data_IF_593946631922
#
_entry.id   IF_593946631922
#
_cell.length_a   1.000
_cell.length_b   1.000
_cell.length_c   1.000
_cell.angle_alpha   90.00
_cell.angle_beta   90.00
_cell.angle_gamma   90.00
#
_symmetry.space_group_name_H-M   'P 1'
#
loop_
_entity.id
_entity.type
_entity.pdbx_description
1 polymer ?
#
# COMPACT_ATOMS: atom_id res chain seq x y z
N UNK A 1 12.50 -11.88 24.67
CA UNK A 1 11.25 -11.37 24.49
C UNK A 1 11.41 -10.50 22.46
N UNK A 2 12.42 -9.41 23.11
CA UNK A 2 11.91 -8.47 21.80
C UNK A 2 12.35 -9.24 20.31
N UNK A 3 12.52 -9.80 20.08
CA UNK A 3 12.86 -10.76 19.07
C UNK A 3 11.75 -11.42 18.19
N UNK A 4 11.13 -11.84 19.43
CA UNK A 4 9.90 -12.32 19.19
C UNK A 4 8.95 -11.64 18.16
N UNK A 5 8.67 -10.56 19.05
CA UNK A 5 7.98 -9.48 18.94
C UNK A 5 8.46 -8.83 17.63
N UNK A 6 9.26 -8.78 17.21
CA UNK A 6 10.09 -8.14 15.86
C UNK A 6 9.39 -9.25 14.53
N UNK A 7 9.66 -10.77 14.89
CA UNK A 7 9.60 -11.28 14.35
C UNK A 7 7.54 -11.41 14.01
N UNK A 8 7.32 -11.66 14.85
CA UNK A 8 6.06 -11.09 14.58
C UNK A 8 5.43 -9.65 13.85
N UNK A 9 5.95 -8.77 14.12
CA UNK A 9 5.93 -7.27 13.24
C UNK A 9 6.00 -8.18 11.71
N UNK A 10 7.28 -8.81 11.61
CA UNK A 10 7.36 -9.45 9.96
C UNK A 10 6.33 -10.30 9.23
N UNK A 11 5.81 -10.83 10.34
CA UNK A 11 4.85 -11.77 10.04
C UNK A 11 3.44 -10.60 9.56
N UNK A 12 3.45 -10.04 10.16
CA UNK A 12 2.00 -9.33 10.39
C UNK A 12 2.15 -8.34 8.80
N UNK A 13 3.43 -7.32 8.86
CA UNK A 13 3.90 -6.35 7.15
C UNK A 13 4.03 -7.76 6.20
N UNK A 14 5.11 -8.50 6.22
CA UNK A 14 5.54 -9.08 5.44
C UNK A 14 4.43 -10.83 4.89
N UNK A 15 4.98 -11.27 5.90
CA UNK A 15 4.11 -12.89 5.69
C UNK A 15 2.70 -12.81 5.57
N UNK A 16 2.09 -12.35 6.01
CA UNK A 16 0.82 -12.21 5.71
C UNK A 16 0.47 -11.83 4.64
N UNK A 17 1.05 -10.40 4.49
CA UNK A 17 0.12 -9.60 3.24
C UNK A 17 1.12 -10.53 1.89
N UNK A 18 1.87 -10.75 1.88
CA UNK A 18 2.32 -11.99 1.08
C UNK A 18 1.70 -13.11 0.43
N UNK A 19 1.21 -13.69 1.48
CA UNK A 19 0.30 -15.25 1.40
C UNK A 19 -0.92 -14.96 0.82
N UNK A 20 -1.73 -13.58 2.00
CA UNK A 20 -2.97 -13.06 1.36
C UNK A 20 -3.30 -12.58 -0.26
N UNK A 21 -1.63 -12.14 -1.26
CA UNK A 21 -1.40 -11.67 -2.15
C UNK A 21 -1.97 -13.18 -3.21
N UNK A 22 -1.72 -14.37 -2.51
CA UNK A 22 -2.36 -15.54 -3.52
C UNK A 22 -3.84 -15.26 -3.95
N UNK A 23 -4.59 -14.28 -3.22
CA UNK A 23 -6.15 -13.89 -3.89
C UNK A 23 -6.28 -13.74 -5.10
N UNK A 24 -4.98 -12.92 -5.68
CA UNK A 24 -4.66 -12.22 -6.79
C UNK A 24 -3.84 -13.14 -7.97
N UNK A 25 -3.16 -14.59 -7.72
CA UNK A 25 -2.60 -14.81 -8.38
C UNK A 25 -2.99 -14.92 -10.16
N UNK A 26 -4.01 -14.68 -10.17
CA UNK A 26 -4.72 -14.94 -11.85
C UNK A 26 -4.55 -13.54 -12.26
N UNK A 27 -4.17 -12.31 -11.45
CA UNK A 27 -3.99 -10.99 -12.04
C UNK A 27 -2.63 -10.63 -13.12
N UNK A 28 -1.58 -11.25 -12.51
CA UNK A 28 0.49 -11.41 -12.68
C UNK A 28 0.12 -12.97 -13.59
N UNK A 29 -0.55 -13.30 -14.49
CA UNK A 29 0.00 -14.80 -15.23
C UNK A 29 1.04 -14.11 -16.27
N UNK A 30 2.15 -14.66 -16.34
CA UNK A 30 2.64 -16.14 -16.16
C UNK A 30 3.23 -16.35 -14.92
N UNK A 31 4.15 -15.38 -13.88
CA UNK A 31 5.23 -15.73 -13.54
C UNK A 31 4.78 -15.18 -11.52
N UNK A 32 4.86 -15.97 -10.72
CA UNK A 32 4.75 -15.52 -9.04
C UNK A 32 5.95 -14.68 -8.49
N UNK A 33 5.34 -13.50 -8.90
CA UNK A 33 6.27 -12.53 -8.47
C UNK A 33 5.73 -12.04 -6.99
N UNK A 34 6.64 -12.32 -6.37
CA UNK A 34 6.28 -12.45 -4.53
C UNK A 34 6.61 -10.52 -4.38
N UNK A 35 6.90 -9.93 -4.77
CA UNK A 35 6.90 -8.42 -4.75
C UNK A 35 5.32 -8.00 -5.01
N UNK A 36 4.72 -8.69 -6.08
CA UNK A 36 3.75 -8.40 -6.41
C UNK A 36 2.27 -9.01 -5.40
N UNK A 37 2.63 -10.23 -5.22
CA UNK A 37 1.85 -10.93 -3.96
C UNK A 37 2.06 -9.99 -2.37
N UNK A 38 3.08 -9.39 -1.94
CA UNK A 38 3.23 -8.67 -1.13
C UNK A 38 2.41 -7.90 -1.13
N UNK A 39 2.54 -7.13 -2.14
CA UNK A 39 1.57 -5.66 -2.37
C UNK A 39 0.54 -5.89 -2.51
N UNK A 40 0.37 -6.49 -3.38
CA UNK A 40 -1.14 -6.93 -3.67
C UNK A 40 -2.31 -7.57 -2.95
N UNK A 41 -1.73 -8.08 -1.71
CA UNK A 41 -2.25 -8.67 -0.38
C UNK A 41 -2.48 -7.73 0.62
N UNK A 42 -1.12 -6.62 0.71
CA UNK A 42 -1.11 -5.99 1.16
C UNK A 42 -2.52 -4.45 1.10
N UNK A 43 -2.68 -4.56 -0.18
CA UNK A 43 -3.52 -3.64 -0.35
C UNK A 43 -5.22 -4.00 -0.05
N UNK A 44 -5.15 -4.85 -0.41
CA UNK A 44 -6.79 -6.32 0.10
C UNK A 44 -6.45 -5.87 1.27
N UNK A 45 -5.56 -6.22 2.28
CA UNK A 45 -5.44 -5.82 3.99
C UNK A 45 -5.92 -4.88 4.39
N UNK A 46 -4.88 -3.44 3.66
CA UNK A 46 -5.95 -2.18 3.88
C UNK A 46 -7.16 -2.03 3.92
N UNK A 47 -7.77 -2.71 2.20
CA UNK A 47 -8.88 -2.18 2.06
C UNK A 47 -10.06 -2.78 3.44
N UNK A 48 -9.69 -3.65 3.70
CA UNK A 48 -10.43 -4.61 4.52
C UNK A 48 -10.04 -3.45 5.98
N UNK A 49 -9.39 -3.23 6.43
CA UNK A 49 -9.17 -2.75 7.57
C UNK A 49 -9.97 -1.04 7.23
N UNK A 50 -9.74 -0.36 6.49
CA UNK A 50 -10.74 0.40 5.82
C UNK A 50 -12.34 0.27 6.46
N UNK A 51 -12.74 -0.60 6.33
CA UNK A 51 -14.31 -0.74 5.81
C UNK A 51 -14.91 -1.87 7.20
N UNK A 52 -13.50 -1.91 8.17
CA UNK A 52 -14.23 -2.35 9.56
C UNK A 52 -13.98 -1.25 10.61
N UNK A 53 -12.66 -0.66 10.25
CA UNK A 53 -12.38 0.63 10.90
C UNK A 53 -12.84 1.53 11.21
N UNK A 54 -13.65 2.41 9.98
CA UNK A 54 -14.70 3.14 10.12
C UNK A 54 -15.61 3.29 10.21
N UNK A 55 -16.72 1.84 10.60
CA UNK A 55 -18.16 1.82 10.91
C UNK A 55 -17.93 1.98 12.53
N UNK A 56 -16.88 1.08 13.02
CA UNK A 56 -16.59 0.96 14.73
C UNK A 56 -16.05 2.56 15.43
N UNK A 57 -15.43 3.12 14.65
CA UNK A 57 -14.97 4.93 15.05
C UNK A 57 -16.34 5.79 14.84
N UNK A 58 -16.99 5.91 14.15
CA UNK A 58 -18.29 6.27 14.12
C UNK A 58 -19.45 6.12 14.92
N UNK A 59 -19.64 4.07 15.63
CA UNK A 59 -20.16 4.09 16.54
C UNK A 59 -19.79 4.33 17.87
N UNK A 60 -18.38 5.17 17.71
CA UNK A 60 -17.89 5.80 19.19
C UNK A 60 -17.36 4.18 19.90
N UNK A 61 -16.59 2.64 19.19
CA UNK A 61 -16.68 1.61 19.60
C UNK A 61 -15.29 1.92 20.04
N UNK A 62 -14.78 0.30 20.72
CA UNK A 62 -13.73 0.44 21.68
C UNK A 62 -12.43 -0.53 20.35
N UNK A 63 -11.08 -0.02 20.33
CA UNK A 63 -9.87 -0.54 19.68
C UNK A 63 -10.56 -2.34 19.63
N UNK A 64 -10.61 -2.59 20.37
CA UNK A 64 -10.62 -4.28 20.46
C UNK A 64 -11.89 -4.51 19.81
N UNK A 65 -12.75 -3.96 19.14
CA UNK A 65 -13.70 -4.21 18.59
C UNK A 65 -13.43 -4.61 16.88
N UNK A 66 -12.48 -3.45 16.79
CA UNK A 66 -11.51 -3.30 15.46
C UNK A 66 -10.83 -4.67 15.19
N UNK A 67 -10.24 -5.17 16.39
CA UNK A 67 -8.89 -6.31 16.47
C UNK A 67 -9.68 -7.01 16.06
N UNK A 68 -10.75 -7.65 17.02
CA UNK A 68 -11.28 -8.76 16.83
C UNK A 68 -11.85 -9.24 15.55
N UNK A 69 -12.39 -8.17 14.84
CA UNK A 69 -13.20 -8.19 13.52
C UNK A 69 -12.11 -8.15 12.35
N UNK A 70 -10.92 -7.61 12.57
CA UNK A 70 -10.01 -7.24 11.57
C UNK A 70 -9.21 -8.76 11.81
N UNK A 71 -8.71 -9.73 12.48
CA UNK A 71 -8.43 -10.74 12.71
C UNK A 71 -8.79 -11.66 12.64
N UNK A 72 -10.33 -11.89 12.52
CA UNK A 72 -11.18 -12.69 11.76
C UNK A 72 -11.37 -12.68 9.89
N UNK A 73 -11.15 -11.12 9.81
CA UNK A 73 -11.07 -10.39 8.25
C UNK A 73 -9.64 -11.46 7.38
N UNK A 74 -8.48 -11.16 8.73
CA UNK A 74 -6.82 -11.83 7.93
C UNK A 74 -7.55 -13.50 7.74
N UNK A 75 -8.35 -14.19 8.95
CA UNK A 75 -8.02 -15.70 9.23
C UNK A 75 -8.99 -15.88 7.71
N UNK A 76 -9.77 -15.14 7.36
CA UNK A 76 -11.37 -15.74 6.07
C UNK A 76 -9.83 -15.62 4.93
N UNK A 77 -8.98 -14.48 5.34
CA UNK A 77 -8.16 -14.19 3.43
C UNK A 77 -7.38 -14.85 3.35
N UNK A 78 -6.46 -15.84 4.43
CA UNK A 78 -6.02 -16.26 5.01
C UNK A 78 -6.35 -17.98 3.91
N UNK A 79 -7.59 -18.13 4.61
CA UNK A 79 -8.08 -19.81 4.10
C UNK A 79 -8.39 -19.60 2.59
N UNK A 80 -8.68 -18.44 2.09
CA UNK A 80 -9.07 -18.12 0.93
C UNK A 80 -8.36 -18.30 -0.21
N UNK A 81 -7.15 -17.64 0.44
CA UNK A 81 -5.81 -17.60 -0.43
C UNK A 81 -5.22 -19.22 -0.43
N UNK A 82 -5.51 -19.49 0.62
CA UNK A 82 -4.73 -21.18 0.85
C UNK A 82 -5.16 -22.67 -0.21
N UNK A 83 -6.77 -22.20 -0.15
CA UNK A 83 -7.81 -22.90 -1.40
C UNK A 83 -7.61 -22.05 -2.41
N UNK A 84 -7.23 -21.06 -3.01
CA UNK A 84 -6.73 -20.54 -4.13
C UNK A 84 -5.31 -21.12 -4.65
N UNK A 85 -4.31 -21.05 -3.98
CA UNK A 85 -3.05 -21.39 -4.29
C UNK A 85 -3.40 -23.10 -4.32
N UNK A 86 -3.52 -23.66 -3.73
CA UNK A 86 -3.76 -25.25 -4.06
C UNK A 86 -4.56 -25.32 -5.31
N UNK A 87 -5.63 -24.41 -5.67
CA UNK A 87 -6.30 -25.05 -6.98
C UNK A 87 -5.71 -24.88 -8.45
N UNK A 88 -4.50 -23.47 -7.96
CA UNK A 88 -3.71 -23.03 -9.14
C UNK A 88 -2.22 -23.12 -9.36
N UNK A 89 -2.13 -24.02 -8.44
CA UNK A 89 -0.73 -24.42 -8.18
C UNK A 89 -0.10 -25.96 -9.33
N UNK A 90 -0.91 -26.42 -10.06
CA UNK A 90 -1.52 -27.19 -11.10
C UNK A 90 -0.72 -26.62 -12.34
N UNK A 91 -0.90 -25.22 -12.33
CA UNK A 91 -0.71 -25.07 -13.86
C UNK A 91 0.58 -23.46 -14.24
N UNK A 92 1.92 -23.83 -13.31
CA UNK A 92 2.48 -22.77 -13.22
C UNK A 92 3.88 -22.96 -13.79
N UNK A 93 4.28 -22.45 -15.41
CA UNK A 93 5.67 -23.14 -15.08
C UNK A 93 6.97 -21.83 -14.50
N UNK A 94 7.72 -22.27 -14.14
CA UNK A 94 9.11 -21.64 -13.63
C UNK A 94 9.87 -21.41 -14.82
N UNK A 95 9.75 -19.33 -15.36
CA UNK A 95 10.08 -19.15 -16.48
C UNK A 95 11.63 -18.71 -16.09
N UNK A 96 12.47 -19.99 -16.90
CA UNK A 96 14.07 -20.09 -16.51
C UNK A 96 14.26 -18.64 -17.24
N UNK A 97 14.86 -17.88 -15.98
CA UNK A 97 15.56 -16.55 -16.53
C UNK A 97 16.96 -16.80 -17.25
N UNK A 98 17.70 -16.46 -18.32
CA UNK A 98 18.66 -16.55 -18.67
C UNK A 98 19.64 -15.68 -17.48
N UNK A 99 20.85 -16.24 -17.91
CA UNK A 99 21.88 -15.56 -16.81
C UNK A 99 21.93 -13.92 -16.71
N UNK A 100 22.07 -12.84 -15.49
CA UNK A 100 22.58 -11.90 -16.02
C UNK A 100 23.61 -11.73 -16.22
N UNK A 101 23.76 -10.51 -16.86
CA UNK A 101 24.99 -9.73 -17.38
C UNK A 101 26.09 -9.31 -16.00
N UNK A 102 26.87 -9.39 -16.16
CA UNK A 102 27.86 -8.38 -14.69
C UNK A 102 27.49 -7.39 -14.59
N UNK A 103 27.14 -6.37 -15.51
CA UNK A 103 26.78 -5.01 -15.59
C UNK A 103 25.23 -4.79 -14.51
N UNK A 104 24.74 -6.02 -15.07
CA UNK A 104 22.98 -6.06 -14.90
C UNK A 104 23.35 -6.09 -12.87
N UNK A 105 24.02 -7.28 -12.54
CA UNK A 105 24.48 -7.74 -11.27
C UNK A 105 25.03 -6.65 -10.76
N UNK A 106 26.09 -5.50 -10.97
CA UNK A 106 26.15 -4.44 -10.71
C UNK A 106 25.57 -3.75 -9.74
N UNK A 107 24.67 -3.49 -11.14
CA UNK A 107 23.24 -2.23 -11.02
C UNK A 107 22.37 -2.82 -9.60
N UNK A 108 22.06 -4.22 -10.08
CA UNK A 108 20.96 -4.66 -8.84
C UNK A 108 21.66 -4.59 -7.54
N UNK A 109 22.97 -4.38 -7.24
CA UNK A 109 23.85 -4.38 -5.82
C UNK A 109 23.89 -2.87 -5.76
N UNK A 110 24.19 -2.26 -6.60
CA UNK A 110 24.14 -0.77 -6.00
C UNK A 110 22.63 -0.30 -5.77
N UNK A 111 21.73 -0.70 -6.50
CA UNK A 111 20.35 -0.32 -5.83
C UNK A 111 19.84 -0.97 -4.57
N UNK A 112 20.25 -2.48 -5.03
CA UNK A 112 20.07 -3.03 -3.21
C UNK A 112 21.08 -2.53 -1.67
N UNK A 113 22.29 -1.66 -2.37
CA UNK A 113 23.30 -1.15 -1.59
C UNK A 113 22.34 0.19 -0.52
N UNK A 114 21.73 1.26 -1.86
CA UNK A 114 21.77 2.57 -1.69
C UNK A 114 20.05 1.94 -1.23
N UNK A 115 19.35 0.97 -1.07
CA UNK A 115 18.03 1.04 -0.82
C UNK A 115 18.32 0.65 1.14
N UNK A 116 19.14 -0.40 1.24
CA UNK A 116 19.60 -0.34 2.62
C UNK A 116 20.39 0.84 3.52
N UNK A 117 21.12 1.83 2.65
CA UNK A 117 21.40 2.71 3.35
C UNK A 117 20.18 3.54 3.76
N UNK A 118 18.95 3.92 2.96
CA UNK A 118 18.11 4.55 2.85
C UNK A 118 17.14 3.78 4.49
N UNK A 119 16.90 2.52 4.74
CA UNK A 119 16.60 1.94 5.33
C UNK A 119 17.22 1.68 6.82
N UNK A 120 18.00 2.12 6.55
CA UNK A 120 18.81 1.85 7.76
C UNK A 120 18.98 3.63 8.27
N UNK A 121 18.83 4.58 7.56
CA UNK A 121 18.70 6.32 7.91
C UNK A 121 17.44 6.43 7.93
N UNK A 122 16.50 5.58 7.38
CA UNK A 122 14.71 5.73 7.83
C UNK A 122 14.91 4.91 9.62
N UNK A 123 15.68 4.19 10.08
CA UNK A 123 15.68 3.93 11.83
C UNK A 123 16.54 4.62 12.37
N UNK A 124 17.45 4.72 11.64
CA UNK A 124 18.50 5.63 12.73
C UNK A 124 18.58 7.16 12.68
N UNK A 125 18.26 7.96 12.06
CA UNK A 125 18.38 9.48 12.36
C UNK A 125 16.69 9.57 12.65
N UNK A 126 16.75 10.58 13.60
CA UNK A 126 15.57 10.89 14.05
C UNK A 126 14.88 12.87 13.19
N UNK A 127 13.97 12.42 12.86
CA UNK A 127 12.88 13.25 11.81
C UNK A 127 12.26 14.32 12.48
N UNK A 128 12.47 15.36 12.85
CA UNK A 128 11.58 16.57 14.06
C UNK A 128 10.29 16.42 12.58
N UNK A 129 9.01 16.14 12.85
CA UNK A 129 8.08 16.76 12.28
C UNK A 129 6.74 16.68 13.36
N UNK A 130 5.94 18.50 12.75
CA UNK A 130 4.85 18.56 13.29
C UNK A 130 3.84 17.57 13.22
N UNK A 131 3.91 17.15 12.26
CA UNK A 131 2.40 16.08 12.29
C UNK A 131 2.31 14.86 13.17
N UNK A 132 4.13 14.42 13.61
CA UNK A 132 3.80 13.77 14.40
C UNK A 132 3.43 13.32 16.11
N UNK A 133 3.66 15.05 16.17
CA UNK A 133 2.46 15.22 17.27
C UNK A 133 1.21 14.94 17.45
N UNK A 134 0.87 14.91 16.14
CA UNK A 134 -0.64 14.04 15.84
C UNK A 134 -1.12 13.13 15.64
N UNK A 135 -0.43 12.83 14.51
CA UNK A 135 -0.85 11.19 14.07
C UNK A 135 -0.40 10.23 15.05
N UNK A 136 1.23 10.29 15.40
CA UNK A 136 1.72 9.11 16.19
C UNK A 136 1.01 9.30 17.57
N UNK A 137 0.43 10.59 18.22
CA UNK A 137 0.32 10.51 19.43
C UNK A 137 -1.38 10.35 19.49
N UNK A 138 -2.26 10.21 18.37
CA UNK A 138 -3.69 9.51 17.91
C UNK A 138 -3.14 8.34 17.76
N UNK A 139 -2.54 7.81 17.28
CA UNK A 139 -1.86 5.87 16.99
C UNK A 139 -1.71 5.56 19.34
N UNK A 140 -0.75 5.98 19.66
CA UNK A 140 -0.45 5.98 20.89
C UNK A 140 -1.45 6.19 22.04
N UNK A 141 -2.50 7.06 21.86
CA UNK A 141 -3.23 7.79 22.87
C UNK A 141 -4.56 6.40 22.48
N UNK A 142 -4.80 5.67 21.00
CA UNK A 142 -5.74 4.77 20.90
C UNK A 142 -5.30 3.47 21.35
N UNK A 143 -4.26 2.91 21.19
CA UNK A 143 -3.43 2.19 21.79
C UNK A 143 -3.87 1.71 23.79
N UNK A 144 -3.64 3.00 24.14
CA UNK A 144 -3.26 3.52 25.68
C UNK A 144 -4.68 3.06 26.26
N UNK A 145 -5.99 3.91 25.42
CA UNK A 145 -6.98 4.00 26.14
C UNK A 145 -8.42 2.89 25.69
N UNK A 146 -7.85 2.45 24.40
CA UNK A 146 -8.54 1.51 23.70
C UNK A 146 -9.87 2.18 23.07
N UNK A 147 -9.41 3.76 23.21
CA UNK A 147 -10.37 4.61 22.29
C UNK A 147 -10.44 5.27 21.52
N UNK A 148 -10.61 5.44 20.37
CA UNK A 148 -10.40 5.97 18.84
C UNK A 148 -10.31 7.47 18.50
N UNK A 149 -9.57 8.17 18.46
CA UNK A 149 -10.20 9.30 18.24
C UNK A 149 -11.25 10.36 19.35
N UNK A 150 -11.26 10.20 20.18
CA UNK A 150 -11.49 10.89 21.43
C UNK A 150 -10.53 11.10 22.58
N UNK A 151 -9.56 11.67 22.19
CA UNK A 151 -8.31 12.11 23.02
C UNK A 151 -7.56 13.20 21.91
N UNK A 152 -7.53 14.63 22.89
CA UNK A 152 -7.04 15.30 21.94
C UNK A 152 -5.21 15.48 21.99
N UNK A 153 -4.77 15.08 20.93
CA UNK A 153 -3.41 14.25 20.40
C UNK A 153 -2.17 15.42 21.57
N UNK A 154 -2.70 16.88 21.77
CA UNK A 154 -1.59 17.89 21.94
C UNK A 154 -1.80 18.07 23.53
N UNK A 155 -2.68 17.50 24.12
CA UNK A 155 -3.04 17.92 25.54
C UNK A 155 -3.49 16.87 26.13
N UNK A 156 -3.94 15.69 26.14
CA UNK A 156 -4.57 14.36 26.46
C UNK A 156 -5.25 14.18 27.02
N UNK A 157 -6.06 15.13 26.36
CA UNK A 157 -7.71 15.36 27.39
C UNK A 157 -8.68 15.14 26.59
N UNK A 158 -9.50 14.33 26.99
CA UNK A 158 -10.96 13.87 26.19
C UNK A 158 -11.51 15.27 25.34
N UNK A 159 -12.27 14.38 24.59
CA UNK A 159 -12.62 15.39 23.42
C UNK A 159 -13.72 14.53 22.65
N UNK A 160 -14.85 15.17 21.88
CA UNK A 160 -15.80 14.76 21.00
C UNK A 160 -15.11 13.89 20.14
N UNK A 161 -16.15 12.89 19.22
CA UNK A 161 -15.23 12.22 18.18
C UNK A 161 -14.57 12.96 16.71
N UNK A 162 -13.26 13.24 16.84
CA UNK A 162 -13.17 13.74 15.53
C UNK A 162 -13.37 12.64 14.22
N UNK A 163 -14.21 12.96 13.86
CA UNK A 163 -15.02 12.87 12.68
C UNK A 163 -14.26 12.41 11.67
N UNK A 164 -13.45 13.76 11.61
CA UNK A 164 -12.95 14.44 10.08
C UNK A 164 -11.58 13.23 9.91
N UNK A 165 -10.71 13.00 10.91
CA UNK A 165 -9.66 12.30 10.45
C UNK A 165 -10.06 10.56 11.30
N UNK A 166 -11.07 10.79 11.80
CA UNK A 166 -11.64 9.23 11.89
C UNK A 166 -12.25 8.35 10.43
N UNK A 167 -12.39 9.28 9.71
CA UNK A 167 -12.66 8.28 7.93
C UNK A 167 -11.22 7.85 7.39
N UNK A 168 -10.27 8.50 7.96
CA UNK A 168 -8.81 8.10 7.42
C UNK A 168 -7.94 7.61 8.63
N UNK A 169 -8.52 5.99 9.00
CA UNK A 169 -7.65 5.09 10.09
C UNK A 169 -6.21 4.79 9.87
N UNK A 170 -5.40 5.71 9.11
CA UNK A 170 -4.26 5.02 9.03
C UNK A 170 -3.28 4.89 10.57
N UNK A 171 -3.82 5.81 11.48
CA UNK A 171 -2.85 5.55 12.89
C UNK A 171 -3.41 4.78 13.50
N UNK A 172 -4.41 4.12 13.41
CA UNK A 172 -5.14 3.08 14.15
C UNK A 172 -4.74 1.77 13.70
N UNK A 173 -4.49 1.98 12.13
CA UNK A 173 -3.82 0.56 11.90
C UNK A 173 -2.29 0.06 12.50
N UNK A 174 -1.50 1.53 12.18
CA UNK A 174 0.06 1.57 13.40
C UNK A 174 -0.52 1.28 14.72
N UNK A 175 -1.53 1.80 15.37
CA UNK A 175 -2.00 1.51 16.72
C UNK A 175 -2.46 0.02 17.08
N UNK A 176 -2.78 -0.64 15.92
CA UNK A 176 -3.51 -1.98 16.11
C UNK A 176 -1.82 -2.62 15.85
N UNK A 177 -0.76 -3.02 15.02
CA UNK A 177 0.30 -3.26 14.84
C UNK A 177 0.78 -3.00 16.20
N UNK A 178 0.89 -2.13 16.63
CA UNK A 178 1.36 -1.93 18.10
C UNK A 178 0.78 -2.71 19.25
N UNK A 179 -0.75 -3.09 19.34
CA UNK A 179 -1.37 -3.64 20.37
C UNK A 179 -0.96 -5.24 19.65
N UNK A 180 -1.08 -5.53 18.67
CA UNK A 180 -0.74 -6.93 18.23
C UNK A 180 0.59 -7.67 18.03
N UNK A 181 1.20 -6.89 18.54
CA UNK A 181 3.14 -7.06 18.80
C UNK A 181 3.72 -6.87 20.21
N UNK A 182 2.77 -6.27 21.08
CA UNK A 182 2.97 -5.23 22.58
C UNK A 182 4.46 -4.70 22.15
N UNK A 183 4.99 -4.01 21.22
CA UNK A 183 5.97 -2.91 20.78
C UNK A 183 4.95 -1.70 20.99
N UNK A 184 5.67 -0.80 22.19
CA UNK A 184 5.31 0.64 22.54
C UNK A 184 5.44 1.24 20.60
N UNK A 185 4.08 2.11 20.44
CA UNK A 185 3.50 2.38 19.40
C UNK A 185 4.53 3.69 18.58
N UNK A 186 4.88 4.37 19.24
CA UNK A 186 5.83 5.38 19.02
C UNK A 186 7.03 4.62 18.24
N UNK A 187 7.21 3.44 18.78
CA UNK A 187 8.87 2.93 17.97
C UNK A 187 8.52 2.03 17.30
N UNK A 188 6.97 1.35 16.67
CA UNK A 188 6.10 0.79 15.73
C UNK A 188 6.08 2.03 14.42
N UNK A 189 5.49 3.14 14.80
CA UNK A 189 5.52 4.21 13.73
C UNK A 189 6.56 4.87 13.29
N UNK A 190 7.85 5.10 14.40
CA UNK A 190 8.87 6.04 14.20
C UNK A 190 10.09 5.20 13.19
N UNK A 191 9.86 3.79 13.37
CA UNK A 191 11.09 3.09 13.37
C UNK A 191 10.89 2.26 12.22
N UNK A 192 9.72 1.04 12.72
CA UNK A 192 9.32 -0.50 12.10
C UNK A 192 8.85 0.10 10.74
N UNK A 193 7.60 0.61 10.63
CA UNK A 193 6.89 0.82 9.86
C UNK A 193 7.19 1.27 8.67
N UNK A 194 8.04 2.65 8.74
CA UNK A 194 8.80 2.93 7.85
C UNK A 194 9.62 2.08 7.03
N UNK A 195 10.54 1.45 7.11
CA UNK A 195 11.16 0.10 6.62
C UNK A 195 10.47 -1.33 5.71
N UNK A 196 8.98 -1.06 6.51
CA UNK A 196 8.09 -1.80 5.26
C UNK A 196 7.66 -0.80 4.02
N UNK A 197 7.31 0.65 4.37
CA UNK A 197 6.60 1.29 3.32
C UNK A 197 7.44 1.64 2.55
N UNK A 198 8.78 1.88 2.74
CA UNK A 198 10.15 2.40 2.19
C UNK A 198 10.08 1.22 0.78
N UNK A 199 10.75 0.22 1.75
CA UNK A 199 10.37 -0.75 0.69
C UNK A 199 9.51 -1.45 -0.32
N UNK A 200 7.91 -0.91 -0.21
CA UNK A 200 6.74 -1.23 -0.79
C UNK A 200 6.74 -0.58 -1.49
N UNK A 201 7.10 1.04 -1.17
CA UNK A 201 7.19 2.25 -2.65
C UNK A 201 7.92 1.91 -3.58
N UNK A 202 9.97 1.03 -3.34
CA UNK A 202 10.50 0.40 -4.10
C UNK A 202 9.71 -0.46 -4.72
N UNK A 203 9.22 -1.44 -3.80
CA UNK A 203 8.43 -2.71 -4.57
C UNK A 203 7.85 -2.14 -5.56
N UNK A 204 6.77 -1.07 -5.75
CA UNK A 204 5.77 -0.70 -6.92
C UNK A 204 6.54 -0.53 -7.98
N UNK A 205 8.03 0.63 -7.38
CA UNK A 205 8.23 1.43 -8.93
C UNK A 205 9.17 -0.46 -9.56
N UNK A 206 9.54 -1.11 -8.68
CA UNK A 206 9.47 -2.51 -9.59
C UNK A 206 8.83 -3.27 -10.36
N UNK A 207 7.49 -3.03 -10.15
CA UNK A 207 6.41 -3.68 -10.65
C UNK A 207 5.82 -3.08 -12.07
N UNK A 208 5.89 -1.68 -11.84
CA UNK A 208 6.08 -0.27 -12.87
C UNK A 208 6.90 -0.91 -13.84
N UNK A 209 7.83 -0.14 -13.54
CA UNK A 209 9.35 -0.87 -13.97
C UNK A 209 9.16 -2.36 -15.21
N UNK A 210 9.52 -3.22 -14.45
CA UNK A 210 9.38 -5.11 -14.68
C UNK A 210 7.66 -4.95 -15.73
N UNK A 211 7.37 -4.88 -15.56
CA UNK A 211 5.55 -5.04 -15.77
C UNK A 211 5.32 -4.02 -16.80
N UNK A 212 5.37 -2.82 -16.77
CA UNK A 212 5.03 -1.86 -17.88
C UNK A 212 6.35 -1.08 -18.63
N UNK A 213 6.99 -0.49 -17.90
CA UNK A 213 8.31 0.12 -18.72
C UNK A 213 9.46 -0.20 -19.91
N UNK A 214 9.80 -1.88 -19.11
CA UNK A 214 10.63 -2.35 -19.60
C UNK A 214 9.89 -3.68 -20.16
N UNK A 215 8.47 -4.12 -19.91
CA UNK A 215 8.12 -5.31 -20.67
C UNK A 215 7.89 -5.40 -22.03
N UNK A 216 8.66 -5.77 -22.51
CA UNK A 216 8.84 -6.59 -24.44
C UNK A 216 9.44 -7.79 -24.31
N UNK A 217 9.16 -8.54 -25.27
CA UNK A 217 10.08 -9.62 -26.09
C UNK A 217 11.27 -8.75 -27.01
N UNK A 218 12.13 -9.36 -27.12
CA UNK A 218 13.28 -9.31 -28.04
C UNK A 218 14.55 -8.69 -27.71
N UNK A 219 15.27 -8.41 -28.68
CA UNK A 219 17.13 -7.96 -28.28
C UNK A 219 17.20 -6.69 -27.83
N UNK A 220 15.85 -6.33 -27.64
CA UNK A 220 15.99 -4.84 -26.71
C UNK A 220 15.52 -4.87 -25.96
N UNK A 221 15.07 -5.74 -24.67
CA UNK A 221 15.06 -5.58 -24.09
C UNK A 221 16.76 -5.21 -23.45
N UNK A 222 16.79 -4.46 -22.43
CA UNK A 222 18.22 -4.30 -21.72
C UNK A 222 17.59 -4.39 -20.31
N UNK A 223 17.65 -5.46 -20.01
CA UNK A 223 18.15 -5.75 -18.43
C UNK A 223 18.59 -5.24 -17.69
N UNK A 224 19.54 -4.00 -17.59
CA UNK A 224 20.39 -3.43 -17.10
C UNK A 224 18.90 -1.97 -16.75
N UNK A 225 18.11 -2.22 -17.67
CA UNK A 225 17.32 -1.20 -17.76
C UNK A 225 16.49 -1.03 -16.11
N UNK A 226 16.13 -2.20 -15.71
CA UNK A 226 14.92 -1.91 -14.52
C UNK A 226 16.24 -1.75 -13.43
N UNK A 227 16.92 -2.04 -12.76
CA UNK A 227 18.20 -2.17 -11.94
C UNK A 227 18.55 -0.55 -12.04
N UNK A 228 19.02 -0.21 -13.32
CA UNK A 228 18.91 1.30 -13.29
C UNK A 228 18.03 2.51 -13.10
N UNK A 229 16.59 1.77 -13.60
CA UNK A 229 15.23 2.85 -13.05
C UNK A 229 15.61 2.69 -11.82
N UNK A 230 15.68 1.76 -10.82
CA UNK A 230 15.21 1.58 -9.23
C UNK A 230 16.45 2.71 -8.69
N UNK A 231 17.62 2.49 -9.59
CA UNK A 231 18.85 3.35 -8.79
C UNK A 231 18.62 4.63 -8.64
N UNK A 232 18.21 4.99 -10.46
CA UNK A 232 17.91 6.34 -10.56
C UNK A 232 16.59 6.84 -9.56
N UNK A 233 15.30 6.72 -9.50
CA UNK A 233 14.76 6.91 -8.52
C UNK A 233 14.68 6.87 -7.20
N UNK A 234 15.75 6.08 -6.79
CA UNK A 234 16.52 6.31 -5.10
C UNK A 234 17.18 7.24 -4.93
N UNK A 235 18.35 7.51 -6.06
CA UNK A 235 19.02 8.89 -5.81
C UNK A 235 17.80 10.05 -6.28
N UNK A 236 17.16 10.10 -6.93
CA UNK A 236 16.14 11.08 -6.50
C UNK A 236 15.34 11.10 -5.50
N UNK A 237 14.81 10.08 -5.16
CA UNK A 237 14.71 9.98 -3.77
C UNK A 237 15.37 10.73 -2.39
N UNK A 238 16.46 10.39 -2.16
CA UNK A 238 17.34 11.00 -1.56
C UNK A 238 18.19 12.65 -1.52
N UNK A 239 17.77 13.09 -3.07
CA UNK A 239 18.35 14.77 -3.54
C UNK A 239 17.49 15.18 -3.50
N UNK A 240 15.85 14.58 -3.73
CA UNK A 240 14.80 15.63 -3.45
C UNK A 240 14.11 16.55 -2.14
N UNK A 241 14.60 16.37 -1.00
CA UNK A 241 14.18 16.96 0.36
C UNK A 241 14.40 18.78 0.05
N UNK A 242 13.96 19.32 -1.32
CA UNK A 242 13.92 20.57 -1.86
C UNK A 242 13.13 21.64 -0.90
N UNK A 243 11.95 20.96 -0.42
CA UNK A 243 10.70 21.43 0.22
C UNK A 243 10.39 20.66 1.83
N UNK A 244 9.62 20.68 2.38
CA UNK A 244 9.10 19.86 2.96
C UNK A 244 7.96 19.31 2.99
N UNK A 245 7.20 19.87 1.69
CA UNK A 245 6.14 19.62 1.01
C UNK A 245 6.83 18.27 -0.04
N UNK A 246 7.37 17.97 0.00
CA UNK A 246 8.06 16.95 -1.57
C UNK A 246 7.90 15.54 -0.59
N UNK A 247 7.49 14.79 -2.00
CA UNK A 247 7.10 13.31 -2.40
C UNK A 247 8.54 12.57 -1.34
N UNK A 248 9.06 12.43 -1.63
CA UNK A 248 10.28 11.99 -1.48
C UNK A 248 10.93 12.14 0.07
N UNK A 249 10.83 13.46 0.73
CA UNK A 249 10.92 14.39 2.38
C UNK A 249 9.63 12.95 2.79
N UNK A 250 8.45 13.08 2.59
CA UNK A 250 7.43 11.98 2.64
C UNK A 250 7.62 10.86 3.27
N UNK A 251 8.38 10.72 1.97
CA UNK A 251 8.68 9.06 1.79
C UNK A 251 9.67 8.49 2.36
N UNK A 252 11.03 9.36 2.93
CA UNK A 252 12.23 8.82 4.13
C UNK A 252 11.60 9.31 5.47
N UNK A 253 11.34 10.11 5.91
CA UNK A 253 11.46 10.93 7.01
C UNK A 253 9.98 10.76 7.44
N UNK A 254 8.91 11.18 6.92
CA UNK A 254 7.36 10.99 7.53
C UNK A 254 7.00 9.72 6.89
N UNK A 255 7.30 8.86 6.53
CA UNK A 255 6.63 7.92 6.19
C UNK A 255 5.46 7.27 6.91
N UNK A 256 5.87 6.76 7.91
CA UNK A 256 4.88 6.57 8.85
C UNK A 256 3.24 7.66 8.83
N UNK A 257 3.02 8.62 7.92
CA UNK A 257 1.91 9.26 7.66
C UNK A 257 0.93 8.57 6.54
N UNK A 258 -0.09 8.49 6.48
CA UNK A 258 -0.85 8.35 5.17
C UNK A 258 -0.92 8.94 4.11
N UNK A 259 -0.73 10.10 4.22
CA UNK A 259 -0.59 10.91 3.19
C UNK A 259 0.98 10.46 2.35
N UNK A 260 2.17 10.04 3.07
CA UNK A 260 3.33 9.28 2.93
C UNK A 260 2.88 7.86 2.00
N UNK A 261 1.79 7.47 2.47
CA UNK A 261 1.32 5.69 2.09
C UNK A 261 1.12 6.49 0.54
N UNK A 262 -0.08 7.10 0.56
CA UNK A 262 -0.89 7.75 -0.55
C UNK A 262 -0.26 8.23 -2.12
N UNK A 263 0.89 9.34 -1.49
CA UNK A 263 1.82 9.38 -3.05
C UNK A 263 2.65 9.05 -2.90
N UNK A 264 3.53 8.08 -1.91
CA UNK A 264 4.25 7.01 -2.80
C UNK A 264 4.34 5.77 -2.95
N UNK A 265 3.11 5.09 -2.56
CA UNK A 265 2.71 3.70 -2.63
C UNK A 265 1.57 3.53 -3.79
N UNK A 266 0.59 4.25 -3.26
CA UNK A 266 -1.20 4.13 -3.39
C UNK A 266 -1.41 4.80 -5.11
N UNK A 267 -1.13 6.01 -5.30
CA UNK A 267 -0.76 6.29 -6.31
C UNK A 267 -0.27 6.14 -7.58
N UNK A 268 1.32 5.54 -6.94
CA UNK A 268 1.69 4.94 -8.03
C UNK A 268 1.41 3.44 -8.21
N UNK A 269 0.61 2.59 -7.49
CA UNK A 269 0.01 1.47 -7.79
C UNK A 269 -1.01 1.81 -8.54
N UNK A 270 -2.35 2.42 -8.09
CA UNK A 270 -3.19 2.75 -9.12
C UNK A 270 -2.28 2.98 -10.74
N UNK A 271 -1.18 3.81 -10.70
CA UNK A 271 -0.49 4.02 -12.52
C UNK A 271 -0.26 2.82 -12.62
N UNK A 272 0.15 1.13 -11.95
CA UNK A 272 0.59 0.30 -12.56
C UNK A 272 -0.52 -0.43 -12.82
N UNK A 273 -1.98 -0.43 -12.08
CA UNK A 273 -3.15 -1.11 -12.53
C UNK A 273 -3.44 -0.55 -13.65
N UNK A 274 -3.53 0.79 -13.61
CA UNK A 274 -4.02 1.18 -14.93
C UNK A 274 -3.38 0.79 -16.13
N UNK A 275 -1.97 0.96 -15.90
CA UNK A 275 -1.45 0.93 -17.52
C UNK A 275 -0.98 -0.29 -17.89
N UNK A 276 -1.50 -1.52 -16.65
CA UNK A 276 -1.53 -2.99 -16.90
C UNK A 276 -2.87 -2.83 -17.58
N UNK A 277 -3.98 -2.37 -17.06
CA UNK A 277 -5.55 -2.30 -17.62
C UNK A 277 -5.28 -2.07 -19.56
N UNK A 278 -4.63 -0.49 -20.10
CA UNK A 278 -4.50 -0.22 -21.13
C UNK A 278 -3.86 -1.44 -22.25
N UNK A 279 -2.68 -1.74 -21.35
CA UNK A 279 -2.04 -2.59 -22.06
C UNK A 279 -3.11 -4.21 -22.05
N UNK A 280 -3.40 -5.13 -21.40
CA UNK A 280 -4.51 -5.85 -21.07
C UNK A 280 -5.07 -5.51 -22.41
N UNK A 281 -6.20 -4.06 -22.63
CA UNK A 281 -7.11 -3.81 -23.79
C UNK A 281 -6.74 -4.02 -24.90
N UNK A 282 -5.24 -3.06 -24.98
CA UNK A 282 -4.39 -2.96 -26.70
C UNK A 282 -4.60 -4.61 -27.11
N UNK A 283 -3.87 -5.32 -26.46
CA UNK A 283 -3.66 -6.75 -26.43
C UNK A 283 -4.69 -7.94 -26.60
N UNK A 284 -5.70 -7.30 -26.15
CA UNK A 284 -6.90 -7.98 -26.14
C UNK A 284 -7.41 -9.20 -25.37
N UNK A 285 -6.61 -8.91 -24.02
CA UNK A 285 -6.73 -9.91 -23.04
C UNK A 285 -7.50 -9.74 -22.49
N UNK A 286 -8.28 -11.14 -21.80
CA UNK A 286 -9.35 -10.86 -20.59
C UNK A 286 -9.11 -10.33 -19.53
N UNK A 287 -9.86 -9.33 -18.97
CA UNK A 287 -9.43 -8.81 -17.64
C UNK A 287 -10.29 -9.71 -16.82
N UNK A 288 -9.61 -9.92 -15.97
CA UNK A 288 -10.16 -11.05 -14.75
C UNK A 288 -10.50 -10.36 -13.75
N UNK A 289 -11.58 -11.05 -12.60
CA UNK A 289 -12.80 -10.42 -11.87
C UNK A 289 -11.79 -9.59 -10.55
N UNK A 290 -10.29 -10.60 -10.44
CA UNK A 290 -9.57 -10.33 -9.43
C UNK A 290 -8.36 -8.82 -9.91
N UNK A 291 -8.72 -8.43 -11.02
CA UNK A 291 -8.08 -7.08 -11.52
C UNK A 291 -8.56 -6.13 -10.40
N UNK A 292 -10.15 -5.92 -10.91
CA UNK A 292 -10.96 -4.92 -10.25
C UNK A 292 -11.26 -5.64 -8.89
N UNK A 293 -11.05 -6.26 -8.38
CA UNK A 293 -11.09 -6.19 -6.93
C UNK A 293 -9.93 -5.64 -6.55
N UNK A 294 -8.93 -5.74 -7.19
CA UNK A 294 -7.44 -5.23 -6.30
C UNK A 294 -7.46 -4.26 -6.58
N UNK A 295 -8.27 -3.23 -7.94
CA UNK A 295 -8.55 -2.14 -7.89
C UNK A 295 -9.00 -1.52 -7.24
N UNK A 296 -10.37 -2.14 -6.97
CA UNK A 296 -10.65 -1.59 -5.45
C UNK A 296 -10.48 -1.81 -4.74
N UNK A 297 -9.53 -2.42 -3.91
CA UNK A 297 -9.33 -2.53 -2.71
C UNK A 297 -7.92 -1.16 -2.59
N UNK A 298 -7.26 -0.95 -3.86
CA UNK A 298 -6.41 -0.25 -3.78
C UNK A 298 -7.02 1.39 -3.70
N UNK A 299 -7.80 1.67 -4.35
CA UNK A 299 -9.06 2.51 -3.62
C UNK A 299 -9.62 2.65 -2.74
N UNK A 300 -10.23 1.85 -1.99
CA UNK A 300 -10.14 1.68 -0.87
C UNK A 300 -9.23 2.35 0.56
N UNK A 301 -8.00 1.25 -0.32
CA UNK A 301 -6.89 2.19 0.78
C UNK A 301 -6.66 3.55 0.56
N UNK A 302 -6.54 3.91 -0.70
CA UNK A 302 -6.67 5.61 -0.56
C UNK A 302 -7.31 6.56 0.22
N UNK A 303 -8.63 6.16 0.77
CA UNK A 303 -9.20 6.23 1.77
C UNK A 303 -8.78 6.51 2.90
N UNK A 304 -8.30 4.81 3.55
CA UNK A 304 -7.86 4.37 4.42
C UNK A 304 -6.45 5.68 5.20
N UNK A 305 -5.61 6.24 3.80
CA UNK A 305 -4.09 6.78 4.31
C UNK A 305 -4.61 8.25 4.46
N UNK A 306 -5.82 9.15 3.64
CA UNK A 306 -5.94 10.58 3.77
C UNK A 306 -7.70 10.19 2.96
N UNK A 307 -8.66 11.22 3.60
CA UNK A 307 -9.48 11.64 2.74
C UNK A 307 -9.52 12.07 1.71
N UNK A 308 -8.46 13.25 1.32
CA UNK A 308 -8.11 13.97 0.01
C UNK A 308 -7.69 12.94 -0.84
N UNK A 309 -6.99 11.70 -0.38
CA UNK A 309 -6.89 10.26 -1.36
C UNK A 309 -7.95 9.37 -2.13
N UNK A 310 -8.83 9.67 -1.31
CA UNK A 310 -10.26 9.13 -1.76
C UNK A 310 -10.85 9.97 -3.45
N UNK A 311 -10.28 11.82 -3.32
CA UNK A 311 -10.43 12.11 -4.62
C UNK A 311 -9.44 12.44 -5.54
N UNK A 312 -8.34 12.15 -5.01
CA UNK A 312 -7.10 12.41 -5.99
C UNK A 312 -6.87 10.91 -6.85
N UNK A 313 -7.47 9.54 -5.95
CA UNK A 313 -7.58 8.41 -6.51
C UNK A 313 -9.10 8.09 -7.74
N UNK A 314 -10.43 8.61 -7.75
CA UNK A 314 -11.52 8.90 -8.33
C UNK A 314 -10.88 10.18 -9.80
N UNK A 315 -9.85 10.89 -9.71
CA UNK A 315 -9.84 11.80 -10.43
C UNK A 315 -8.93 11.24 -11.59
N UNK A 316 -8.12 10.23 -11.03
CA UNK A 316 -6.81 9.49 -11.53
C UNK A 316 -7.41 8.33 -12.70
N UNK A 317 -8.45 7.58 -11.61
CA UNK A 317 -8.96 6.70 -12.37
C UNK A 317 -9.86 6.86 -13.35
N UNK A 318 -10.66 8.06 -12.94
CA UNK A 318 -11.59 8.52 -14.05
C UNK A 318 -10.83 9.16 -15.04
N UNK A 319 -10.37 9.64 -14.70
CA UNK A 319 -9.42 10.40 -16.39
C UNK A 319 -8.66 9.39 -17.37
N UNK A 320 -8.19 8.41 -16.39
CA UNK A 320 -7.69 7.19 -17.21
C UNK A 320 -8.64 5.99 -17.89
N UNK A 321 -9.53 6.32 -17.12
CA UNK A 321 -10.61 5.25 -17.44
C UNK A 321 -11.80 5.88 -18.88
N UNK A 322 -11.44 7.21 -18.80
CA UNK A 322 -12.14 7.97 -20.18
C UNK A 322 -11.25 8.39 -20.90
N UNK A 323 -9.98 8.43 -21.17
CA UNK A 323 -9.34 8.60 -21.86
C UNK A 323 -8.77 6.59 -22.47
N UNK A 324 -8.88 5.91 -21.78
CA UNK A 324 -8.83 4.41 -22.30
C UNK A 324 -10.28 4.06 -22.99
N UNK A 325 -11.29 4.60 -22.25
CA UNK A 325 -12.36 3.93 -23.19
C UNK A 325 -12.53 4.62 -24.34
N UNK A 326 -12.51 6.04 -24.51
CA UNK A 326 -12.22 6.77 -25.84
C UNK A 326 -10.79 6.17 -26.75
N UNK A 327 -9.54 6.12 -26.58
CA UNK A 327 -8.55 5.27 -27.09
C UNK A 327 -8.69 4.34 -27.60
N UNK A 328 -9.40 3.17 -26.98
CA UNK A 328 -9.90 2.14 -27.18
C UNK A 328 -11.07 1.46 -27.72
N UNK A 329 -12.11 2.77 -27.56
CA UNK A 329 -13.57 2.50 -28.28
C UNK A 329 -13.77 1.45 -27.00
N UNK A 330 -13.58 1.10 -26.11
CA UNK A 330 -14.12 0.42 -25.14
C UNK A 330 -15.39 0.70 -23.81
N UNK A 331 -16.41 1.60 -24.24
CA UNK A 331 -17.13 1.95 -23.72
C UNK A 331 -17.69 1.66 -22.09
N UNK A 332 -18.01 -0.30 -22.48
CA UNK A 332 -17.91 -0.83 -21.46
C UNK A 332 -17.36 -0.99 -20.10
N UNK A 333 -15.59 -0.43 -20.60
CA UNK A 333 -14.83 -0.59 -19.53
C UNK A 333 -15.18 0.46 -18.21
N UNK A 334 -16.25 1.52 -18.28
CA UNK A 334 -16.66 2.74 -17.54
C UNK A 334 -17.34 2.08 -16.20
N UNK A 335 -18.39 1.42 -16.33
CA UNK A 335 -19.33 0.19 -15.31
C UNK A 335 -17.78 -0.38 -14.57
N UNK A 336 -17.16 -1.44 -14.77
CA UNK A 336 -16.05 -1.69 -13.50
C UNK A 336 -15.41 -0.29 -13.16
N UNK A 337 -14.81 0.69 -13.90
CA UNK A 337 -14.15 1.55 -13.06
C UNK A 337 -15.06 2.37 -11.98
N UNK A 338 -16.38 2.76 -12.31
CA UNK A 338 -17.24 3.25 -11.55
C UNK A 338 -17.04 2.45 -10.14
N UNK A 339 -17.16 1.35 -10.50
CA UNK A 339 -17.59 -0.09 -9.97
C UNK A 339 -16.60 0.18 -8.44
N UNK A 340 -15.15 0.47 -8.81
CA UNK A 340 -14.04 0.42 -8.12
C UNK A 340 -14.40 1.61 -7.13
N UNK A 341 -14.67 2.82 -7.84
CA UNK A 341 -14.81 4.39 -7.10
C UNK A 341 -15.40 4.02 -5.96
N UNK A 342 -16.58 3.80 -6.09
CA UNK A 342 -17.92 3.35 -4.99
C UNK A 342 -17.14 4.08 -3.46
N UNK A 343 -16.24 2.69 -2.95
CA UNK A 343 -16.12 3.24 -1.95
C UNK A 343 -15.34 4.67 -1.88
N UNK A 344 -14.89 5.37 -2.99
CA UNK A 344 -14.00 6.72 -2.50
C UNK A 344 -14.96 7.50 -2.45
N UNK A 345 -16.01 7.40 -3.34
CA UNK A 345 -17.23 8.08 -3.19
C UNK A 345 -18.10 8.21 -1.98
N UNK A 346 -18.26 6.79 -1.31
CA UNK A 346 -19.28 6.85 -0.46
C UNK A 346 -18.14 7.44 1.25
N UNK A 347 -16.64 7.38 1.33
CA UNK A 347 -16.46 7.78 2.00
C UNK A 347 -15.86 9.20 2.15
N UNK A 348 -15.79 9.67 0.87
CA UNK A 348 -16.25 11.52 0.22
C UNK A 348 -16.97 12.19 0.74
N UNK A 349 -18.02 11.18 0.68
CA UNK A 349 -19.97 11.60 0.80
C UNK A 349 -19.61 11.88 2.20
N UNK A 350 -19.58 10.53 3.33
CA UNK A 350 -19.20 10.55 4.56
C UNK A 350 -18.79 12.48 5.59
N UNK A 351 -17.55 12.03 4.41
CA UNK A 351 -16.75 13.52 4.94
C UNK A 351 -17.22 14.79 4.77
N UNK A 352 -18.26 14.58 3.69
CA UNK A 352 -18.82 16.13 3.40
C UNK A 352 -19.96 16.26 4.36
N UNK A 353 -20.46 15.40 4.60
CA UNK A 353 -21.98 15.65 5.40
C UNK A 353 -21.67 15.53 6.69
N UNK A 354 -21.10 14.75 7.48
CA UNK A 354 -19.93 14.51 8.80
C UNK A 354 -18.88 15.60 9.28
N UNK A 355 -18.07 15.63 8.33
CA UNK A 355 -17.30 16.81 8.84
C UNK A 355 -17.39 18.52 8.31
#
# INVERSE_FOLDING_TARGET
MIAVRLLWLAVLLVAIPAWVGNCFLNVDKPCRNPVFLWISGQMLLWAGFQVICVPVILLEGRMWMVTVAYCGYILVLLAAATVRYFRQSRTLRAVREAKPEKAEIILWVLAGVLLLVQLVLAVLMVYGDGDDAYYVAISAAAEESGRMYQKIPYTGMHTELDVRHGLAPFPIWIAWLAQMTGITTVIVAKTLVPVALISMTYGVFYLLGSRVLFAGEGAYRKKWALPAFLLCTEVLVLFGDYSYYTVENFMIARSRQGKAALGSILIPMIFFLLLTLLRKIQEEQKITVGFWVLLGSVMTACCLASTMGALLACMLVGTAGLCGAVSYRKWKLILPLIGCCIPCIVYAGMYLLLG
#
